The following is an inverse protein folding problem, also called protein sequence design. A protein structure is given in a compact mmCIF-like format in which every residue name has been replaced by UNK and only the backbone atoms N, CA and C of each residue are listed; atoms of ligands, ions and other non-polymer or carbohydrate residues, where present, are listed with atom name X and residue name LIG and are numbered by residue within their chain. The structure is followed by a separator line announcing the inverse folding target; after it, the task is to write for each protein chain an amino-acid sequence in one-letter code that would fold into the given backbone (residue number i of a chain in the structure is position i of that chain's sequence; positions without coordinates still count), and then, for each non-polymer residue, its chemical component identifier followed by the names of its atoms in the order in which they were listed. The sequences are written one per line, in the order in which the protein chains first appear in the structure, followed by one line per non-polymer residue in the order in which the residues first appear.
data_IF_711168372662
#
_entry.id   IF_711168372662
#
_cell.length_a   1.000
_cell.length_b   1.000
_cell.length_c   1.000
_cell.angle_alpha   90.00
_cell.angle_beta   90.00
_cell.angle_gamma   90.00
#
_symmetry.space_group_name_H-M   'P 1'
#
loop_
_entity.id
_entity.type
_entity.pdbx_description
1 polymer ?
#
# COMPACT_ATOMS: atom_id res chain seq x y z
N UNK A 1 42.89 44.53 -41.22
CA UNK A 1 42.05 44.98 -42.21
C UNK A 1 41.25 44.97 -42.62
N UNK A 2 40.12 45.64 -42.29
CA UNK A 2 38.43 45.99 -42.66
C UNK A 2 37.64 45.17 -42.13
N UNK A 3 36.70 45.78 -41.29
CA UNK A 3 35.99 46.62 -41.33
C UNK A 3 34.16 46.30 -40.98
N UNK A 4 33.49 46.40 -40.30
CA UNK A 4 32.04 47.02 -39.95
C UNK A 4 31.23 46.58 -41.58
N UNK A 5 30.15 45.45 -40.54
CA UNK A 5 28.95 46.48 -40.57
C UNK A 5 27.57 46.29 -39.53
N UNK A 6 27.33 47.23 -39.12
CA UNK A 6 25.81 47.45 -38.17
C UNK A 6 24.55 46.74 -39.02
N UNK A 7 24.01 45.87 -39.03
CA UNK A 7 22.44 46.51 -39.02
C UNK A 7 21.56 45.99 -37.84
N UNK A 8 21.03 46.94 -37.62
CA UNK A 8 19.99 47.07 -36.57
C UNK A 8 18.68 47.03 -37.21
N UNK A 9 17.89 46.16 -36.83
CA UNK A 9 16.28 46.03 -37.44
C UNK A 9 15.25 45.86 -36.29
N UNK A 10 14.83 47.33 -35.72
CA UNK A 10 13.88 47.43 -34.72
C UNK A 10 12.80 46.61 -36.12
N UNK A 11 12.31 45.50 -34.87
CA UNK A 11 10.66 45.29 -35.10
C UNK A 11 9.66 45.03 -34.21
N UNK A 12 9.02 46.46 -34.03
CA UNK A 12 7.51 46.56 -33.87
C UNK A 12 6.22 45.42 -32.76
N UNK A 13 6.58 46.28 -31.78
CA UNK A 13 5.18 45.34 -30.82
C UNK A 13 4.03 45.22 -31.54
N UNK A 14 3.51 44.15 -31.30
CA UNK A 14 1.96 43.76 -31.65
C UNK A 14 1.36 43.01 -30.56
N UNK A 15 0.91 43.67 -29.59
CA UNK A 15 0.11 42.89 -28.40
C UNK A 15 -1.26 42.60 -29.32
N UNK A 16 -1.30 41.45 -29.22
CA UNK A 16 -2.43 40.45 -29.19
C UNK A 16 -3.09 40.06 -28.19
N UNK A 17 -3.88 40.69 -27.53
CA UNK A 17 -4.74 40.39 -26.78
C UNK A 17 -5.97 39.65 -27.04
N UNK A 18 -5.56 38.14 -26.92
CA UNK A 18 -6.48 37.72 -26.85
C UNK A 18 -7.47 37.43 -25.26
N UNK A 19 -8.29 37.34 -25.31
CA UNK A 19 -9.29 37.34 -23.76
C UNK A 19 -9.98 36.35 -24.67
N UNK A 20 -9.37 35.09 -23.72
CA UNK A 20 -9.97 33.89 -23.70
C UNK A 20 -11.50 34.09 -22.72
N UNK A 21 -12.54 34.00 -22.75
CA UNK A 21 -13.80 34.28 -22.02
C UNK A 21 -13.82 32.74 -21.33
N UNK A 22 -13.27 31.95 -20.35
CA UNK A 22 -13.49 30.18 -20.12
C UNK A 22 -14.74 30.33 -19.57
N UNK A 23 -16.04 29.93 -20.03
CA UNK A 23 -16.74 29.69 -19.72
C UNK A 23 -16.86 28.13 -18.68
N UNK A 24 -16.90 28.43 -17.73
CA UNK A 24 -16.86 27.30 -16.32
C UNK A 24 -18.01 26.70 -16.37
N UNK A 25 -18.78 25.82 -17.40
CA UNK A 25 -19.43 24.40 -17.43
C UNK A 25 -19.25 23.96 -15.90
N UNK A 26 -19.64 23.85 -14.73
CA UNK A 26 -19.61 23.26 -13.82
C UNK A 26 -20.65 22.04 -14.49
N UNK A 27 -19.74 20.94 -14.74
CA UNK A 27 -20.48 19.73 -14.74
C UNK A 27 -20.94 18.73 -13.13
N UNK A 28 -21.86 19.07 -12.72
CA UNK A 28 -22.41 18.31 -11.44
C UNK A 28 -22.56 16.93 -12.09
N UNK A 29 -22.10 16.24 -11.84
CA UNK A 29 -21.31 14.99 -11.70
C UNK A 29 -22.53 14.39 -10.70
N UNK A 30 -23.79 14.22 -10.38
CA UNK A 30 -24.25 13.45 -9.24
C UNK A 30 -24.43 12.48 -9.28
N UNK A 31 -23.61 12.16 -8.30
CA UNK A 31 -23.40 10.50 -7.98
C UNK A 31 -24.92 10.16 -7.55
N UNK A 32 -25.43 9.13 -8.37
CA UNK A 32 -26.67 8.92 -8.29
C UNK A 32 -26.47 7.71 -7.30
N UNK A 33 -26.54 7.99 -5.71
CA UNK A 33 -27.56 7.21 -4.93
C UNK A 33 -28.61 6.93 -4.77
N UNK A 34 -28.86 5.63 -4.87
CA UNK A 34 -29.87 4.95 -4.89
C UNK A 34 -30.56 5.12 -3.21
N UNK A 35 -31.79 6.55 -3.22
CA UNK A 35 -32.32 6.83 -2.00
C UNK A 35 -33.93 6.25 -2.36
N UNK A 36 -34.48 5.13 -1.85
CA UNK A 36 -35.23 4.62 -1.64
C UNK A 36 -36.56 5.57 -1.33
N UNK A 37 -37.16 6.40 -2.10
CA UNK A 37 -38.17 7.25 -2.00
C UNK A 37 -39.90 6.34 -2.11
N UNK A 38 -39.82 5.91 -0.75
CA UNK A 38 -40.75 5.79 -0.22
C UNK A 38 -41.09 5.64 1.09
N UNK A 39 -40.97 6.71 1.77
CA UNK A 39 -41.70 6.75 3.13
C UNK A 39 -42.66 7.63 3.40
N UNK A 40 -43.88 7.62 3.10
CA UNK A 40 -45.21 8.01 3.57
C UNK A 40 -44.82 8.50 5.14
N UNK A 41 -44.70 9.70 5.53
CA UNK A 41 -44.76 9.77 6.76
C UNK A 41 -45.72 9.24 7.82
N UNK A 42 -46.97 8.73 7.62
CA UNK A 42 -47.92 8.63 8.47
C UNK A 42 -48.42 7.18 8.88
N UNK A 43 -46.81 6.42 8.29
CA UNK A 43 -46.91 5.09 9.09
C UNK A 43 -45.47 4.29 9.14
N UNK A 44 -44.83 5.45 10.02
CA UNK A 44 -43.90 5.17 10.89
C UNK A 44 -44.80 4.79 12.60
N UNK A 45 -44.94 3.88 12.55
CA UNK A 45 -45.22 3.73 14.51
C UNK A 45 -44.34 2.87 14.99
N UNK A 46 -43.31 3.86 15.51
CA UNK A 46 -42.71 2.57 16.48
C UNK A 46 -43.10 1.72 17.60
N UNK A 47 -43.22 0.41 17.02
CA UNK A 47 -43.76 -0.17 18.28
C UNK A 47 -42.64 -0.70 19.38
N UNK A 48 -42.25 0.39 20.17
CA UNK A 48 -41.47 0.11 21.39
C UNK A 48 -42.63 -0.60 22.29
N UNK A 49 -42.68 -2.31 21.71
CA UNK A 49 -42.66 -3.06 22.98
C UNK A 49 -41.57 -3.30 23.84
N UNK A 50 -42.18 -2.72 25.26
CA UNK A 50 -41.65 -2.76 26.67
C UNK A 50 -41.97 -4.40 26.66
N UNK A 51 -41.23 -5.25 26.51
CA UNK A 51 -41.30 -6.79 27.22
C UNK A 51 -40.34 -6.47 28.58
N UNK A 52 -41.36 -7.05 29.61
CA UNK A 52 -40.42 -6.80 31.11
C UNK A 52 -39.63 -8.10 31.14
N UNK A 53 -38.46 -7.53 31.78
CA UNK A 53 -37.11 -8.56 31.82
C UNK A 53 -37.79 -9.90 32.95
N UNK A 54 -37.78 -10.77 31.46
CA UNK A 54 -37.70 -12.07 32.32
C UNK A 54 -35.97 -12.36 32.58
N UNK A 55 -35.90 -12.34 33.93
CA UNK A 55 -34.63 -12.90 34.14
C UNK A 55 -33.95 -14.22 34.04
N UNK A 56 -33.25 -14.25 32.57
CA UNK A 56 -33.18 -15.26 31.94
C UNK A 56 -31.41 -15.47 32.48
N UNK A 57 -31.19 -16.21 33.54
CA UNK A 57 -30.07 -16.83 34.04
C UNK A 57 -29.06 -17.27 32.81
N UNK A 58 -28.02 -16.19 32.82
CA UNK A 58 -27.42 -16.20 31.10
C UNK A 58 -26.47 -17.63 31.44
N UNK A 59 -26.94 -19.22 30.83
CA UNK A 59 -25.84 -20.08 30.17
C UNK A 59 -25.05 -19.40 29.66
N UNK A 60 -23.74 -19.53 30.13
CA UNK A 60 -22.69 -19.50 29.44
C UNK A 60 -22.70 -20.74 28.07
N UNK A 61 -23.03 -19.96 26.79
CA UNK A 61 -23.02 -20.64 25.62
C UNK A 61 -21.45 -21.00 25.55
N UNK A 62 -21.41 -22.32 25.07
CA UNK A 62 -19.89 -23.33 24.93
C UNK A 62 -19.08 -22.18 23.77
N UNK A 63 -19.79 -21.29 23.50
CA UNK A 63 -19.09 -20.28 21.90
C UNK A 63 -18.13 -19.65 22.69
N UNK A 64 -18.34 -19.25 23.98
CA UNK A 64 -17.00 -18.40 24.73
C UNK A 64 -15.84 -19.53 24.79
N UNK A 65 -15.95 -20.73 24.46
CA UNK A 65 -14.56 -20.97 24.89
C UNK A 65 -13.55 -21.64 23.45
N UNK A 66 -13.86 -20.52 22.48
CA UNK A 66 -13.24 -20.15 21.40
C UNK A 66 -13.02 -18.28 21.32
N UNK A 67 -12.37 -17.90 22.82
CA UNK A 67 -11.23 -16.96 22.61
C UNK A 67 -10.56 -17.58 22.17
N UNK A 68 -9.91 -16.87 20.93
CA UNK A 68 -9.03 -17.02 20.08
C UNK A 68 -8.20 -16.20 21.30
N UNK A 69 -7.16 -17.27 21.68
CA UNK A 69 -6.07 -16.66 22.48
C UNK A 69 -5.28 -15.57 21.29
N UNK A 70 -5.14 -14.25 21.85
CA UNK A 70 -4.67 -12.99 21.51
C UNK A 70 -3.49 -13.65 20.68
N UNK A 71 -2.95 -13.73 19.22
CA UNK A 71 -2.15 -13.82 18.78
C UNK A 71 -0.47 -13.53 19.13
N UNK A 72 0.44 -14.67 19.59
CA UNK A 72 1.61 -14.09 20.11
C UNK A 72 2.66 -12.80 19.75
N UNK A 73 1.89 -12.74 18.45
CA UNK A 73 2.65 -11.49 17.92
C UNK A 73 1.33 -11.28 16.61
N UNK A 74 1.32 -9.74 16.25
CA UNK A 74 0.62 -9.10 15.10
C UNK A 74 1.44 -9.47 14.01
N UNK A 75 0.98 -10.11 12.64
CA UNK A 75 1.65 -10.48 11.41
C UNK A 75 0.92 -9.97 10.43
N UNK A 76 2.25 -9.01 9.48
CA UNK A 76 1.57 -7.95 8.29
C UNK A 76 2.24 -8.65 7.27
N UNK A 77 1.70 -8.79 6.16
CA UNK A 77 2.28 -9.21 4.82
C UNK A 77 2.29 -7.81 4.13
N UNK A 78 3.37 -7.45 3.78
CA UNK A 78 3.48 -5.98 2.52
C UNK A 78 3.68 -6.51 0.97
N UNK A 79 2.86 -6.74 0.06
CA UNK A 79 3.04 -7.50 -1.29
C UNK A 79 3.52 -5.70 -1.69
N UNK A 80 5.12 -6.12 -2.51
CA UNK A 80 5.60 -5.25 -3.69
C UNK A 80 5.28 -6.03 -5.07
N UNK A 81 4.94 -5.25 -6.08
CA UNK A 81 4.92 -6.07 -7.88
C UNK A 81 4.93 -5.03 -8.77
N UNK A 82 5.47 -3.99 -8.52
CA UNK A 82 5.56 -2.69 -9.06
C UNK A 82 7.20 -2.40 -8.88
N UNK A 83 7.44 -1.90 -10.03
CA UNK A 83 8.56 -1.31 -10.20
C UNK A 83 8.71 0.46 -9.93
N UNK A 84 7.89 0.89 -8.82
CA UNK A 84 7.62 2.01 -8.73
C UNK A 84 8.41 2.71 -6.97
N UNK A 85 9.31 3.22 -7.65
CA UNK A 85 9.72 3.94 -6.04
C UNK A 85 8.60 4.70 -5.10
N UNK A 86 7.90 5.31 -5.98
CA UNK A 86 6.59 5.51 -4.11
C UNK A 86 6.21 4.89 -3.92
N UNK A 87 5.55 3.50 -4.59
CA UNK A 87 5.16 2.19 -4.15
C UNK A 87 6.00 1.29 -3.12
N UNK A 88 7.58 1.53 -3.21
CA UNK A 88 8.42 0.89 -2.43
C UNK A 88 8.36 1.82 -1.28
N UNK A 89 8.44 3.04 -1.37
CA UNK A 89 9.21 3.61 -0.46
C UNK A 89 7.23 3.91 0.58
N UNK A 90 6.34 3.32 -0.06
CA UNK A 90 5.12 3.54 0.56
C UNK A 90 4.64 2.10 1.71
N UNK A 91 5.46 0.95 1.15
CA UNK A 91 5.57 -0.36 1.61
C UNK A 91 6.52 -0.24 2.85
N UNK A 92 7.66 0.69 2.93
CA UNK A 92 9.05 0.85 3.72
C UNK A 92 8.43 1.74 5.00
N UNK A 93 7.32 3.12 4.26
CA UNK A 93 6.64 3.81 5.29
C UNK A 93 5.82 3.12 6.10
N UNK A 94 4.65 2.36 5.67
CA UNK A 94 4.15 1.09 6.44
C UNK A 94 4.65 0.07 7.38
N UNK A 95 5.82 -0.29 6.82
CA UNK A 95 6.35 -1.15 7.56
C UNK A 95 6.54 -0.49 8.97
N UNK A 96 7.49 0.75 8.80
CA UNK A 96 7.65 1.22 10.17
C UNK A 96 6.84 1.78 11.10
N UNK A 97 5.78 2.29 10.57
CA UNK A 97 4.32 3.03 10.90
C UNK A 97 3.93 1.37 11.79
N UNK A 98 3.80 1.19 11.23
CA UNK A 98 2.93 -0.56 11.88
C UNK A 98 4.02 -1.52 13.12
N UNK A 99 5.25 -1.31 12.90
CA UNK A 99 6.41 -1.77 13.99
C UNK A 99 6.46 -0.70 15.09
N UNK A 100 6.33 0.62 14.73
CA UNK A 100 6.76 1.61 15.96
C UNK A 100 5.13 1.40 16.99
N UNK A 101 3.80 1.29 15.69
CA UNK A 101 2.49 1.49 16.80
C UNK A 101 2.36 0.25 17.30
N UNK A 102 2.76 -0.90 17.07
CA UNK A 102 3.05 -2.04 18.28
C UNK A 102 4.12 -2.02 19.01
N UNK A 103 5.21 -1.64 18.94
CA UNK A 103 6.13 -0.83 20.00
C UNK A 103 5.70 -0.18 21.20
N UNK A 104 4.72 1.04 20.50
CA UNK A 104 4.03 1.89 21.78
C UNK A 104 3.13 1.01 22.74
N UNK A 105 2.33 0.28 22.01
CA UNK A 105 1.52 -0.44 22.98
C UNK A 105 2.40 -2.06 23.67
N UNK A 106 3.60 -2.04 23.50
CA UNK A 106 4.52 -3.14 24.33
C UNK A 106 4.11 -4.46 23.63
N UNK A 107 3.36 -4.36 22.20
CA UNK A 107 2.74 -5.54 21.08
C UNK A 107 3.97 -6.39 20.66
N UNK A 108 3.87 -7.63 20.30
CA UNK A 108 5.09 -8.01 19.58
C UNK A 108 4.42 -7.97 17.66
N UNK A 109 5.29 -7.45 16.97
CA UNK A 109 4.78 -7.47 15.52
C UNK A 109 6.04 -8.14 14.64
N UNK A 110 5.41 -8.92 13.59
CA UNK A 110 6.23 -9.54 12.52
C UNK A 110 5.81 -9.46 11.21
N UNK A 111 6.35 -8.59 10.11
CA UNK A 111 6.60 -7.97 9.22
C UNK A 111 7.36 -8.70 7.94
N UNK A 112 6.66 -9.03 6.86
CA UNK A 112 7.37 -9.74 5.54
C UNK A 112 6.93 -8.81 4.57
N UNK A 113 8.44 -8.30 3.67
CA UNK A 113 8.01 -7.60 3.03
C UNK A 113 8.11 -8.24 1.53
N UNK A 114 7.02 -8.84 1.02
CA UNK A 114 7.32 -9.93 -0.34
C UNK A 114 7.29 -9.07 -1.35
N UNK A 115 8.32 -9.63 -2.24
CA UNK A 115 8.60 -9.04 -3.47
C UNK A 115 8.98 -9.98 -4.75
N UNK A 116 7.79 -9.38 -5.85
CA UNK A 116 7.72 -10.65 -6.80
C UNK A 116 7.55 -9.96 -8.36
N UNK A 117 7.48 -10.19 -9.37
CA UNK A 117 7.68 -9.61 -10.85
C UNK A 117 8.04 -7.96 -10.84
N UNK A 118 7.72 -6.94 -11.19
CA UNK A 118 8.76 -5.95 -11.16
C UNK A 118 8.96 -5.30 -10.10
N UNK A 119 7.94 -5.53 -8.70
CA UNK A 119 8.64 -5.40 -7.42
C UNK A 119 10.16 -5.93 -7.32
N UNK A 120 10.24 -6.94 -7.72
CA UNK A 120 11.49 -8.03 -7.40
C UNK A 120 12.49 -6.44 -7.72
N UNK A 121 12.67 -5.54 -8.53
CA UNK A 121 13.59 -4.24 -8.64
C UNK A 121 14.29 -3.85 -7.02
N UNK A 122 13.10 -3.71 -6.06
CA UNK A 122 13.32 -3.54 -5.02
C UNK A 122 14.38 -4.10 -3.86
N UNK A 123 14.53 -5.17 -4.23
CA UNK A 123 15.67 -6.05 -3.58
C UNK A 123 16.65 -6.43 -5.08
N UNK A 124 16.63 -5.75 -5.10
CA UNK A 124 18.09 -6.14 -6.39
C UNK A 124 19.10 -5.04 -5.74
N UNK A 125 20.59 -5.96 -5.70
CA UNK A 125 21.67 -5.12 -4.92
C UNK A 125 22.37 -3.93 -6.27
N UNK A 126 21.51 -4.11 -7.20
CA UNK A 126 22.16 -3.11 -8.29
C UNK A 126 21.03 -1.71 -8.70
N UNK A 127 20.21 -2.45 -8.78
CA UNK A 127 18.85 -1.54 -9.21
C UNK A 127 17.88 -1.08 -8.35
N UNK A 128 18.34 -1.49 -7.06
CA UNK A 128 17.23 -0.98 -6.19
C UNK A 128 17.32 0.67 -5.52
N UNK A 129 15.89 1.62 -6.05
CA UNK A 129 16.47 2.89 -5.50
C UNK A 129 16.29 2.80 -4.03
N UNK A 130 15.79 1.99 -3.04
CA UNK A 130 14.92 1.85 -1.74
C UNK A 130 16.45 1.14 -1.13
N UNK A 131 17.52 0.61 -1.53
CA UNK A 131 18.58 0.03 -1.01
C UNK A 131 19.27 0.64 0.13
N UNK A 132 19.61 1.85 0.41
CA UNK A 132 19.82 2.43 1.71
C UNK A 132 19.01 2.15 2.68
N UNK A 133 17.83 2.44 2.42
CA UNK A 133 16.60 2.44 3.15
C UNK A 133 16.68 0.93 3.70
N UNK A 134 16.53 0.17 3.24
CA UNK A 134 16.32 -1.56 3.00
C UNK A 134 17.44 -2.06 4.31
N UNK A 135 18.63 -1.24 4.25
CA UNK A 135 20.00 -1.53 5.08
C UNK A 135 19.94 -0.65 6.64
N UNK A 136 19.36 0.82 6.32
CA UNK A 136 18.99 1.15 7.39
C UNK A 136 17.93 0.82 8.48
N UNK A 137 16.64 -0.11 7.75
CA UNK A 137 15.70 -0.38 8.60
C UNK A 137 16.25 -1.82 9.22
N UNK A 138 16.92 -2.68 8.36
CA UNK A 138 17.31 -3.77 9.24
C UNK A 138 18.43 -3.74 10.20
N UNK A 139 18.58 -2.37 10.38
CA UNK A 139 19.39 -2.17 11.96
C UNK A 139 18.58 -1.62 12.85
N UNK A 140 17.09 -1.17 12.42
CA UNK A 140 16.27 0.01 13.24
C UNK A 140 15.11 -1.05 13.31
N UNK A 141 14.49 -1.77 13.14
CA UNK A 141 13.85 -2.29 13.19
C UNK A 141 13.76 -4.00 12.61
N UNK A 142 14.10 -4.91 13.58
CA UNK A 142 14.50 -6.00 13.20
C UNK A 142 12.92 -7.22 13.38
N UNK A 143 11.98 -6.15 13.42
CA UNK A 143 10.51 -6.88 12.87
C UNK A 143 10.25 -6.99 11.89
N UNK A 144 10.88 -6.23 10.76
CA UNK A 144 10.20 -6.50 9.45
C UNK A 144 11.58 -7.36 8.63
N UNK A 145 11.41 -8.04 7.80
CA UNK A 145 12.12 -9.01 7.12
C UNK A 145 11.55 -8.75 5.11
N UNK A 146 12.50 -9.36 4.85
CA UNK A 146 12.75 -8.84 3.23
C UNK A 146 12.32 -10.09 2.68
N UNK A 147 11.47 -10.61 1.35
CA UNK A 147 11.46 -11.89 1.07
C UNK A 147 11.57 -11.78 -1.25
N UNK A 148 12.51 -12.09 -1.19
CA UNK A 148 12.36 -11.45 -2.90
C UNK A 148 12.21 -13.23 -3.77
N UNK A 149 11.64 -13.14 -4.64
CA UNK A 149 11.08 -14.43 -5.70
C UNK A 149 11.70 -14.69 -6.32
N UNK A 150 12.29 -16.09 -6.07
CA UNK A 150 13.15 -16.75 -6.73
C UNK A 150 12.83 -17.26 -8.29
N UNK A 151 11.73 -16.93 -8.21
CA UNK A 151 10.73 -17.47 -9.77
C UNK A 151 11.16 -16.22 -10.88
N UNK A 152 10.86 -14.78 -10.18
CA UNK A 152 11.16 -13.99 -10.94
C UNK A 152 12.37 -13.40 -11.12
N UNK A 153 13.46 -13.64 -10.12
CA UNK A 153 14.85 -13.38 -10.28
C UNK A 153 15.65 -14.38 -11.26
N UNK A 154 15.26 -15.85 -11.33
CA UNK A 154 15.25 -16.67 -12.67
C UNK A 154 14.93 -16.19 -14.15
N UNK A 155 13.53 -15.41 -13.72
CA UNK A 155 13.46 -15.00 -15.31
C UNK A 155 13.69 -13.82 -15.44
N UNK A 156 14.32 -13.31 -14.70
CA UNK A 156 15.28 -11.94 -14.72
C UNK A 156 16.77 -11.98 -15.17
N UNK A 157 17.16 -13.02 -14.24
CA UNK A 157 18.51 -13.94 -14.75
C UNK A 157 18.48 -13.89 -16.84
N UNK A 158 17.89 -14.74 -16.95
CA UNK A 158 17.27 -15.90 -17.72
C UNK A 158 17.40 -14.08 -19.09
N UNK A 159 16.60 -13.42 -19.16
CA UNK A 159 16.30 -12.34 -19.99
C UNK A 159 17.44 -10.84 -19.60
N UNK A 160 18.08 -11.05 -18.74
CA UNK A 160 19.06 -9.85 -18.55
C UNK A 160 20.34 -10.96 -19.17
N UNK A 161 20.50 -12.11 -19.41
CA UNK A 161 21.77 -12.94 -19.18
C UNK A 161 22.89 -13.08 -18.35
N UNK A 162 22.78 -12.38 -17.23
CA UNK A 162 23.89 -12.26 -16.00
C UNK A 162 22.77 -12.83 -14.56
N UNK A 163 23.78 -12.90 -14.04
CA UNK A 163 23.36 -12.71 -12.39
C UNK A 163 22.57 -11.56 -12.22
N UNK A 164 21.67 -12.20 -11.14
CA UNK A 164 20.73 -10.93 -10.27
C UNK A 164 21.34 -11.03 -9.20
N UNK A 165 21.99 -10.28 -8.35
CA UNK A 165 22.08 -10.73 -7.50
C UNK A 165 21.18 -9.46 -6.14
N UNK A 166 20.63 -10.22 -4.89
CA UNK A 166 20.15 -9.77 -4.32
C UNK A 166 20.70 -9.38 -3.07
N UNK A 167 20.11 -7.96 -2.57
CA UNK A 167 20.35 -7.70 -1.42
C UNK A 167 20.47 -8.23 -0.52
N UNK A 168 21.81 -8.19 0.43
CA UNK A 168 22.19 -9.07 1.63
C UNK A 168 21.05 -8.88 2.83
N UNK A 169 19.99 -8.58 2.70
CA UNK A 169 18.72 -8.07 3.87
C UNK A 169 18.15 -8.83 3.71
N UNK A 170 17.66 -9.99 2.29
CA UNK A 170 16.74 -10.45 1.88
C UNK A 170 16.42 -11.58 1.61
N UNK A 171 15.78 -12.27 1.99
CA UNK A 171 15.91 -13.93 1.64
C UNK A 171 15.38 -14.45 0.89
N UNK A 172 15.65 -15.10 -0.30
CA UNK A 172 15.22 -15.54 -1.26
C UNK A 172 14.43 -16.82 -0.94
N UNK A 173 12.89 -16.82 -1.41
CA UNK A 173 12.12 -18.15 -1.12
C UNK A 173 11.39 -18.44 -2.54
N UNK A 174 11.22 -19.50 -2.69
CA UNK A 174 11.04 -20.14 -4.42
C UNK A 174 9.72 -19.65 -5.27
N UNK A 175 8.85 -19.48 -4.32
CA UNK A 175 7.80 -17.99 -4.98
C UNK A 175 6.86 -17.36 -4.24
N UNK A 176 7.14 -15.46 -4.08
CA UNK A 176 6.60 -14.96 -3.64
C UNK A 176 5.56 -14.74 -3.94
N UNK A 177 4.37 -14.93 -4.83
CA UNK A 177 2.91 -15.49 -4.40
C UNK A 177 2.77 -17.09 -3.46
N UNK A 178 3.10 -17.85 -3.55
CA UNK A 178 2.98 -19.02 -2.69
C UNK A 178 3.32 -18.13 -1.19
N UNK A 179 4.39 -17.85 -1.01
CA UNK A 179 5.03 -17.06 0.12
C UNK A 179 4.04 -16.15 1.16
N UNK A 180 3.11 -15.29 0.06
CA UNK A 180 1.98 -14.72 0.57
C UNK A 180 0.58 -15.40 0.60
N UNK A 181 0.23 -16.53 -0.38
CA UNK A 181 -0.88 -17.70 0.21
C UNK A 181 -0.47 -18.27 1.58
N UNK A 182 0.68 -18.68 1.50
CA UNK A 182 1.00 -20.09 2.65
C UNK A 182 1.30 -18.79 4.18
N UNK A 183 1.21 -17.57 4.26
CA UNK A 183 1.01 -16.78 5.23
C UNK A 183 -0.39 -16.14 5.68
N UNK A 184 -1.09 -16.03 4.43
CA UNK A 184 -2.81 -15.94 4.71
C UNK A 184 -3.16 -17.00 5.44
N UNK A 185 -2.90 -18.20 4.51
CA UNK A 185 -3.31 -19.30 5.46
C UNK A 185 -3.22 -19.50 6.88
N UNK A 186 -2.26 -18.98 7.50
CA UNK A 186 -1.71 -19.17 9.03
C UNK A 186 -2.03 -17.54 9.40
N UNK A 187 -3.35 -16.84 8.87
CA UNK A 187 -3.93 -16.10 9.23
C UNK A 187 -2.98 -14.40 9.17
N UNK A 188 -2.29 -14.39 8.67
CA UNK A 188 -1.12 -13.14 8.44
C UNK A 188 -2.34 -12.02 8.17
N UNK A 189 -2.40 -10.95 8.16
CA UNK A 189 -3.11 -9.52 7.61
C UNK A 189 -2.05 -9.48 6.05
N UNK A 190 -2.87 -8.99 5.15
CA UNK A 190 -2.08 -8.61 4.38
C UNK A 190 -2.77 -7.01 3.21
N UNK A 191 -1.92 -6.10 3.42
CA UNK A 191 -1.97 -5.13 2.75
C UNK A 191 -0.94 -5.15 1.61
N UNK A 192 -1.29 -4.37 0.27
CA UNK A 192 -0.95 -4.36 -0.73
C UNK A 192 -0.34 -2.61 -0.59
N UNK A 193 0.85 -2.48 -0.41
CA UNK A 193 0.91 -0.60 -0.52
C UNK A 193 0.74 0.69 -2.35
#
# INVERSE_FOLDING_TARGET
MNMFQHIAKTATLGAVTVLFAASFAAAEQGGRYWVPTTTNPDTYQPRIAVKRAATHKRERSPLAANARLAPEAHQLILQVNTNDPAAMNLALNNATNVAQYYKDLGEKVKIEVVTFGPGLHMLRADTSPVKARIEEMMLSTPEVSFKACGNTQEKMRKAENRHIAIVAQAEVVKSGVVRVMELQERAWSYVKP
#
